data_IF_436092527486
#
_entry.id   IF_436092527486
#
_cell.length_a   1.000
_cell.length_b   1.000
_cell.length_c   1.000
_cell.angle_alpha   90.00
_cell.angle_beta   90.00
_cell.angle_gamma   90.00
#
_symmetry.space_group_name_H-M   'P 1'
#
loop_
_entity.id
_entity.type
_entity.pdbx_description
1 polymer ?
#
# COMPACT_ATOMS: atom_id res chain seq x y z
N UNK A 1 -34.74 22.87 -16.66
CA UNK A 1 -34.23 23.33 -15.45
C UNK A 1 -34.56 22.87 -14.44
N UNK A 2 -35.38 22.37 -14.38
CA UNK A 2 -36.49 21.76 -12.80
C UNK A 2 -36.30 20.29 -13.01
N UNK A 3 -36.13 19.57 -14.38
CA UNK A 3 -36.17 18.17 -14.51
C UNK A 3 -34.74 17.88 -14.29
N UNK A 4 -33.34 18.75 -14.87
CA UNK A 4 -32.23 18.24 -14.04
C UNK A 4 -31.82 18.36 -12.42
N UNK A 5 -32.94 19.42 -11.53
CA UNK A 5 -33.11 19.46 -10.42
C UNK A 5 -33.51 18.35 -10.00
N UNK A 6 -34.54 17.89 -10.62
CA UNK A 6 -35.52 16.69 -9.57
C UNK A 6 -34.66 15.80 -10.16
N UNK A 7 -33.77 15.34 -11.35
CA UNK A 7 -33.14 14.23 -11.68
C UNK A 7 -31.74 14.14 -10.51
N UNK A 8 -31.38 15.46 -10.17
CA UNK A 8 -30.09 15.46 -9.14
C UNK A 8 -30.67 15.38 -7.99
N UNK A 9 -32.24 15.91 -7.95
CA UNK A 9 -32.27 15.53 -6.29
C UNK A 9 -32.74 14.12 -5.94
N UNK A 10 -33.02 13.36 -6.93
CA UNK A 10 -33.27 11.80 -6.80
C UNK A 10 -31.75 10.90 -6.85
N UNK A 11 -31.15 11.50 -7.59
CA UNK A 11 -29.64 11.07 -7.43
C UNK A 11 -29.36 10.66 -6.04
N UNK A 12 -28.71 12.08 -5.74
CA UNK A 12 -28.61 12.04 -4.17
C UNK A 12 -29.34 11.55 -3.60
N UNK A 13 -30.21 11.03 -3.50
CA UNK A 13 -31.80 10.32 -2.40
C UNK A 13 -30.79 8.90 -2.40
N UNK A 14 -30.88 8.53 -3.64
CA UNK A 14 -29.64 7.09 -3.60
C UNK A 14 -28.71 6.82 -2.95
N UNK A 15 -27.83 7.49 -2.87
CA UNK A 15 -26.56 7.40 -2.35
C UNK A 15 -26.72 8.32 -0.86
N UNK A 16 -27.61 9.01 -0.14
CA UNK A 16 -27.93 8.60 1.19
C UNK A 16 -29.03 7.58 1.77
N UNK A 17 -29.38 6.59 0.95
CA UNK A 17 -30.58 5.28 1.45
C UNK A 17 -29.23 4.61 1.66
N UNK A 18 -29.54 3.88 2.76
CA UNK A 18 -28.22 2.74 3.39
C UNK A 18 -28.85 1.36 2.51
N UNK A 19 -27.33 0.65 2.63
CA UNK A 19 -27.37 -0.53 2.04
C UNK A 19 -26.42 -1.23 3.14
N UNK A 20 -26.84 -2.21 3.43
CA UNK A 20 -26.50 -2.68 4.71
C UNK A 20 -26.13 -1.87 6.20
N UNK A 21 -26.86 -1.54 6.12
CA UNK A 21 -26.84 -0.24 7.75
C UNK A 21 -25.75 0.80 7.22
N UNK A 22 -24.97 0.93 6.13
CA UNK A 22 -23.80 1.41 4.92
C UNK A 22 -24.13 2.37 4.31
N UNK A 23 -23.93 4.04 4.16
CA UNK A 23 -24.17 4.44 3.21
C UNK A 23 -23.69 4.51 2.04
N UNK A 24 -24.31 4.15 0.78
CA UNK A 24 -23.72 3.94 -0.69
C UNK A 24 -22.35 4.05 -0.74
N UNK A 25 -22.02 5.95 -0.76
CA UNK A 25 -21.45 6.83 -0.92
C UNK A 25 -19.87 6.21 -0.14
N UNK A 26 -20.10 5.38 1.22
CA UNK A 26 -18.84 4.75 1.16
C UNK A 26 -18.43 3.62 0.91
N UNK A 27 -19.04 2.58 0.27
CA UNK A 27 -18.72 1.48 -0.49
C UNK A 27 -18.59 1.75 -1.58
N UNK A 28 -18.70 2.96 -2.55
CA UNK A 28 -17.92 3.55 -3.35
C UNK A 28 -16.87 4.19 -3.22
N UNK A 29 -16.52 4.64 -2.07
CA UNK A 29 -15.44 5.52 -1.46
C UNK A 29 -14.37 4.51 -1.03
N UNK A 30 -15.09 3.57 -0.75
CA UNK A 30 -13.92 1.91 -0.43
C UNK A 30 -13.83 1.48 -1.62
N UNK A 31 -14.00 0.87 -2.71
CA UNK A 31 -13.79 0.73 -4.23
C UNK A 31 -13.04 1.42 -4.71
N UNK A 32 -13.16 3.02 -4.36
CA UNK A 32 -12.21 4.29 -5.25
C UNK A 32 -10.71 4.02 -4.54
N UNK A 33 -10.28 3.75 -3.09
CA UNK A 33 -9.32 3.85 -2.68
C UNK A 33 -8.53 2.48 -2.95
N UNK A 34 -9.84 1.25 -2.70
CA UNK A 34 -8.68 0.08 -3.16
C UNK A 34 -7.93 0.46 -4.90
N UNK A 35 -8.81 0.57 -5.60
CA UNK A 35 -8.45 1.17 -7.21
C UNK A 35 -6.89 1.57 -7.41
N UNK A 36 -7.24 3.06 -6.57
CA UNK A 36 -6.10 4.10 -6.56
C UNK A 36 -5.08 3.39 -5.43
N UNK A 37 -5.45 2.40 -4.63
CA UNK A 37 -3.87 1.39 -4.05
C UNK A 37 -3.04 0.95 -4.83
N UNK A 38 -4.36 -0.18 -5.89
CA UNK A 38 -3.27 -0.98 -7.08
C UNK A 38 -3.01 -0.27 -8.02
N UNK A 39 -3.62 0.54 -8.28
CA UNK A 39 -2.96 1.78 -9.23
C UNK A 39 -1.36 2.38 -9.10
N UNK A 40 -1.93 2.72 -7.60
CA UNK A 40 -0.06 3.08 -6.97
C UNK A 40 0.68 1.91 -7.04
N UNK A 41 0.00 0.92 -6.56
CA UNK A 41 0.96 -0.48 -6.59
C UNK A 41 1.68 -0.65 -7.61
N UNK A 42 1.31 -0.59 -8.86
CA UNK A 42 1.97 -0.79 -10.24
C UNK A 42 2.84 0.54 -10.32
N UNK A 43 2.90 1.46 -10.08
CA UNK A 43 3.81 2.70 -10.12
C UNK A 43 4.79 3.12 -9.09
N UNK A 44 4.42 2.34 -7.88
CA UNK A 44 5.73 2.32 -7.01
C UNK A 44 7.22 1.81 -7.41
N UNK A 45 7.21 0.94 -8.17
CA UNK A 45 8.40 0.52 -9.07
C UNK A 45 9.09 1.69 -9.28
N UNK A 46 8.53 2.57 -10.08
CA UNK A 46 9.11 3.07 -10.85
C UNK A 46 9.40 4.70 -9.87
N UNK A 47 8.28 5.23 -9.14
CA UNK A 47 8.90 6.10 -8.17
C UNK A 47 10.28 5.67 -6.72
N UNK A 48 9.72 4.42 -6.67
CA UNK A 48 11.41 4.39 -5.93
C UNK A 48 12.60 4.28 -6.46
N UNK A 49 12.61 3.99 -7.69
CA UNK A 49 13.90 3.85 -8.45
C UNK A 49 14.21 5.18 -8.87
N UNK A 50 13.35 5.96 -9.16
CA UNK A 50 13.37 7.78 -9.64
C UNK A 50 13.92 8.13 -8.07
N UNK A 51 13.56 7.81 -6.98
CA UNK A 51 13.93 8.34 -5.98
C UNK A 51 15.63 7.84 -5.57
N UNK A 52 15.34 6.98 -5.56
CA UNK A 52 17.12 6.17 -5.00
C UNK A 52 18.12 6.32 -5.92
N UNK A 53 17.89 6.94 -7.69
CA UNK A 53 18.68 7.33 -8.08
C UNK A 53 18.94 8.97 -8.25
N UNK A 54 18.22 9.83 -7.35
CA UNK A 54 18.65 11.22 -7.07
C UNK A 54 19.52 11.01 -5.95
N UNK A 55 19.08 9.99 -5.16
CA UNK A 55 20.04 9.85 -3.56
C UNK A 55 21.32 9.15 -4.11
N UNK A 56 21.06 8.16 -4.93
CA UNK A 56 22.66 7.40 -5.40
C UNK A 56 23.30 7.96 -6.16
N UNK A 57 23.04 9.28 -6.63
CA UNK A 57 24.10 9.82 -7.53
C UNK A 57 25.45 9.86 -7.14
N UNK A 58 26.25 9.58 -6.46
CA UNK A 58 27.64 8.88 -5.94
C UNK A 58 27.83 7.25 -5.30
N UNK A 59 27.02 6.55 -5.67
CA UNK A 59 27.29 5.14 -5.24
C UNK A 59 27.21 3.80 -6.13
N UNK A 60 27.95 3.01 -6.34
CA UNK A 60 28.05 1.86 -7.14
C UNK A 60 26.63 0.90 -7.26
N UNK A 61 26.24 1.23 -8.43
CA UNK A 61 24.72 0.86 -8.93
C UNK A 61 24.76 -0.70 -8.34
N UNK A 62 25.15 -1.27 -8.68
CA UNK A 62 24.53 -2.76 -8.38
C UNK A 62 23.90 -3.13 -6.63
N UNK A 63 24.45 -2.70 -5.48
CA UNK A 63 23.81 -2.73 -4.22
C UNK A 63 22.47 -1.75 -3.98
N UNK A 64 22.33 -0.47 -5.08
CA UNK A 64 21.11 -0.43 -5.42
C UNK A 64 20.06 -1.10 -5.73
N UNK A 65 20.67 -1.16 -7.15
CA UNK A 65 19.35 -2.52 -7.66
C UNK A 65 18.88 -3.26 -6.60
N UNK A 66 19.78 -4.21 -6.12
CA UNK A 66 19.34 -5.22 -5.26
C UNK A 66 18.70 -5.14 -4.32
N UNK A 67 18.58 -3.39 -3.23
CA UNK A 67 18.46 -3.03 -2.54
C UNK A 67 16.63 -2.75 -3.13
N UNK A 68 16.36 -2.06 -4.28
CA UNK A 68 14.97 -1.76 -5.30
C UNK A 68 14.34 -2.84 -4.94
N UNK A 69 15.58 -4.24 -5.32
CA UNK A 69 14.83 -5.59 -5.93
C UNK A 69 14.22 -6.23 -4.40
N UNK A 70 14.61 -5.83 -3.60
CA UNK A 70 13.99 -6.78 -1.76
C UNK A 70 13.27 -5.78 -1.70
N UNK A 71 13.12 -4.75 -1.88
CA UNK A 71 11.76 -3.46 -0.85
C UNK A 71 10.58 -3.59 -2.24
N UNK A 72 11.00 -3.63 -3.10
CA UNK A 72 9.43 -3.72 -3.96
C UNK A 72 8.09 -4.80 -3.74
N UNK A 73 8.39 -5.91 -3.51
CA UNK A 73 7.76 -6.78 -3.31
C UNK A 73 6.86 -6.59 -1.65
N UNK A 74 7.51 -5.92 -0.77
CA UNK A 74 7.27 -5.68 0.88
C UNK A 74 6.54 -4.11 0.66
N UNK A 75 7.23 -3.23 -0.20
CA UNK A 75 6.72 -2.44 -0.42
C UNK A 75 5.44 -2.02 -1.39
N UNK A 76 5.08 -2.86 -2.04
CA UNK A 76 3.83 -3.35 -3.02
C UNK A 76 2.79 -4.00 -1.67
N UNK A 77 3.12 -4.29 -1.00
CA UNK A 77 1.95 -5.08 0.16
C UNK A 77 1.66 -4.11 0.88
N UNK A 78 2.71 -3.21 1.43
CA UNK A 78 2.65 -2.29 2.62
C UNK A 78 1.41 -0.92 1.95
N UNK A 79 1.70 -0.56 0.42
CA UNK A 79 0.62 0.37 -0.01
C UNK A 79 -1.16 -0.49 0.16
N UNK A 80 -0.93 -1.65 -0.14
CA UNK A 80 -2.19 -2.34 -0.15
C UNK A 80 -2.59 -2.10 1.38
N UNK A 81 -2.07 -2.55 2.44
CA UNK A 81 -2.12 -2.64 4.06
C UNK A 81 -2.47 -1.23 4.33
N UNK A 82 -1.92 -0.35 4.02
CA UNK A 82 -2.26 1.05 4.33
C UNK A 82 -3.94 1.52 3.42
N UNK A 83 -4.13 1.10 2.28
CA UNK A 83 -5.43 1.17 1.82
C UNK A 83 -6.45 0.63 2.90
N UNK A 84 -6.11 -0.46 2.81
CA UNK A 84 -7.15 -1.73 3.96
C UNK A 84 -7.54 -1.04 4.91
N UNK A 85 -6.73 -0.47 5.54
CA UNK A 85 -7.02 0.24 6.78
C UNK A 85 -7.74 1.38 6.61
N UNK A 86 -7.73 2.27 5.48
CA UNK A 86 -8.54 3.14 4.76
C UNK A 86 -9.85 2.87 4.64
N UNK A 87 -9.80 2.00 4.13
CA UNK A 87 -11.37 1.58 3.31
C UNK A 87 -12.18 0.59 4.74
N UNK A 88 -11.60 -0.10 5.88
CA UNK A 88 -12.55 -0.38 6.74
C UNK A 88 -12.93 1.15 7.54
N UNK A 89 -12.07 1.76 7.84
CA UNK A 89 -12.47 3.04 8.21
C UNK A 89 -14.09 3.92 7.51
N UNK A 90 -13.67 4.12 6.14
CA UNK A 90 -14.50 4.84 5.52
C UNK A 90 -15.98 3.63 5.79
N UNK A 91 -15.61 2.35 5.74
CA UNK A 91 -17.33 1.13 5.65
C UNK A 91 -17.60 1.15 7.25
N UNK A 92 -16.73 2.03 8.37
CA UNK A 92 -17.33 2.38 9.99
C UNK A 92 -16.98 0.76 10.55
N UNK A 93 -15.31 0.13 10.24
CA UNK A 93 -15.58 -1.30 10.26
C UNK A 93 -14.34 -0.80 11.72
N UNK A 94 -14.19 -1.13 12.95
CA UNK A 94 -13.68 -0.85 13.60
C UNK A 94 -11.89 -1.46 13.42
N UNK A 95 -11.24 0.02 13.40
CA UNK A 95 -9.85 -0.69 13.18
C UNK A 95 -9.06 -0.76 14.51
N UNK A 96 -9.55 -0.01 15.74
CA UNK A 96 -8.83 -0.16 16.80
C UNK A 96 -7.92 -1.21 17.29
N UNK A 97 -6.97 -1.51 18.43
CA UNK A 97 -6.09 -2.23 18.36
C UNK A 97 -6.21 -3.75 18.78
N UNK A 98 -7.31 -3.50 19.20
CA UNK A 98 -8.35 -4.91 20.19
C UNK A 98 -9.45 -5.50 18.98
N UNK A 99 -9.72 -4.64 17.99
CA UNK A 99 -10.72 -5.06 16.50
C UNK A 99 -10.14 -6.06 15.92
N UNK A 100 -10.93 -6.51 15.42
CA UNK A 100 -10.58 -7.60 14.61
C UNK A 100 -10.26 -6.99 13.14
N UNK A 101 -10.46 -6.16 12.34
CA UNK A 101 -9.87 -5.39 12.01
C UNK A 101 -8.59 -4.77 12.18
N UNK A 102 -8.58 -4.14 12.96
CA UNK A 102 -6.95 -3.91 13.62
C UNK A 102 -6.11 -4.85 13.90
N UNK A 103 -6.64 -5.86 14.51
CA UNK A 103 -5.56 -7.08 14.44
C UNK A 103 -5.29 -7.60 13.04
N UNK A 104 -6.12 -7.83 12.21
CA UNK A 104 -5.92 -8.29 10.63
C UNK A 104 -5.07 -7.36 10.25
N UNK A 105 -5.28 -5.29 10.35
CA UNK A 105 -4.28 -4.59 9.39
C UNK A 105 -2.71 -4.87 10.33
N UNK A 106 -2.91 -4.81 11.65
CA UNK A 106 -1.42 -5.05 12.60
C UNK A 106 -0.61 -6.10 11.87
N UNK A 107 -0.97 -7.25 11.97
CA UNK A 107 -0.20 -8.12 11.75
C UNK A 107 0.09 -8.31 10.03
N UNK A 108 -0.98 -7.80 9.38
CA UNK A 108 -0.47 -7.66 8.03
C UNK A 108 0.66 -6.76 8.05
N UNK A 109 0.79 -5.41 8.59
CA UNK A 109 1.87 -4.47 9.07
C UNK A 109 2.90 -5.23 9.34
N UNK A 110 2.39 -5.72 10.49
CA UNK A 110 4.14 -6.18 10.83
C UNK A 110 5.00 -7.39 9.80
N UNK A 111 4.11 -8.28 9.40
CA UNK A 111 4.53 -9.01 8.19
C UNK A 111 4.94 -8.66 7.07
N UNK A 112 4.69 -7.46 6.63
CA UNK A 112 4.78 -6.39 5.62
C UNK A 112 6.56 -5.95 6.43
N UNK A 113 6.55 -5.68 7.42
CA UNK A 113 8.13 -5.08 7.73
C UNK A 113 9.07 -6.09 8.28
N UNK A 114 8.41 -7.34 8.70
CA UNK A 114 9.40 -8.74 8.83
C UNK A 114 10.22 -9.14 7.72
N UNK A 115 9.09 -9.41 6.61
CA UNK A 115 9.59 -9.19 5.60
C UNK A 115 10.64 -8.58 4.17
N UNK A 116 10.61 -7.39 5.20
CA UNK A 116 11.78 -6.51 4.33
C UNK A 116 12.52 -6.43 5.18
N UNK A 117 12.76 -6.73 6.21
CA UNK A 117 14.00 -6.78 7.24
C UNK A 117 14.55 -8.10 6.79
N UNK A 118 13.94 -9.29 6.46
CA UNK A 118 14.37 -10.84 6.15
C UNK A 118 15.32 -10.61 4.32
N UNK A 119 14.56 -9.61 3.50
CA UNK A 119 15.14 -9.36 2.37
C UNK A 119 16.32 -8.54 2.60
N UNK A 120 16.29 -7.65 3.31
CA UNK A 120 17.41 -7.33 3.71
C UNK A 120 18.66 -7.54 3.80
N UNK A 121 18.47 -8.65 5.14
CA UNK A 121 19.40 -9.25 5.71
C UNK A 121 19.96 -10.33 4.54
N UNK A 122 19.19 -10.77 3.37
CA UNK A 122 19.77 -11.93 2.44
C UNK A 122 20.68 -10.65 1.09
N UNK A 123 20.17 -9.30 1.05
CA UNK A 123 21.78 -8.60 0.06
C UNK A 123 22.54 -8.56 1.13
N UNK A 124 22.79 -8.22 2.82
CA UNK A 124 23.92 -8.14 3.35
C UNK A 124 24.81 -9.27 2.92
N UNK A 125 24.28 -10.62 3.44
CA UNK A 125 24.74 -12.10 3.06
C UNK A 125 25.69 -11.97 1.86
N UNK A 126 25.05 -11.57 0.88
CA UNK A 126 25.21 -11.64 -0.62
C UNK A 126 26.65 -10.68 -0.56
N UNK A 127 26.49 -9.53 -0.24
CA UNK A 127 28.04 -8.68 0.08
C UNK A 127 29.33 -9.65 0.84
N UNK A 128 28.69 -9.90 1.69
CA UNK A 128 30.32 -10.66 2.88
C UNK A 128 30.42 -11.64 2.07
N UNK A 129 29.85 -12.69 1.49
CA UNK A 129 30.43 -13.71 0.44
C UNK A 129 31.00 -12.91 -0.49
N UNK A 130 30.86 -11.90 -1.03
CA UNK A 130 31.29 -11.14 -2.51
C UNK A 130 32.85 -10.36 -1.75
N UNK A 131 32.96 -10.45 -0.34
CA UNK A 131 33.73 -9.76 0.17
C UNK A 131 35.06 -11.18 0.33
N UNK A 132 34.27 -12.29 1.15
CA UNK A 132 35.09 -13.42 1.09
C UNK A 132 36.05 -14.16 0.30
N UNK A 133 35.15 -14.27 -0.58
CA UNK A 133 35.81 -14.77 -1.94
C UNK A 133 36.79 -13.94 -2.91
N UNK A 134 37.10 -12.82 -2.21
CA UNK A 134 38.08 -11.76 -3.09
C UNK A 134 39.49 -11.68 -2.01
N UNK A 135 39.51 -12.56 -0.72
CA UNK A 135 40.51 -12.61 0.36
C UNK A 135 41.08 -14.20 0.34
N UNK A 136 40.43 -14.99 -0.66
CA UNK A 136 40.96 -16.26 -1.18
C UNK A 136 41.97 -15.49 -2.59
#
# INVERSE_FOLDING_TARGET
MEDLKMMWERFIDVFSHTFLEIEVWRIIAAGVILIFALAIRKVFLNILLSFLKKLTSKTKTEVDDKLVEAIDPPGKLLIVVIALYFVLKVLLIDVSGDSFGGHIVRTLFIFTIFWMIYRAAGIIAHLFEGLAKKTE
#
